data_IF_615521871264
#
_entry.id   IF_615521871264
#
_cell.length_a   1.000
_cell.length_b   1.000
_cell.length_c   1.000
_cell.angle_alpha   90.00
_cell.angle_beta   90.00
_cell.angle_gamma   90.00
#
_symmetry.space_group_name_H-M   'P 1'
#
loop_
_entity.id
_entity.type
_entity.pdbx_description
1 polymer ?
#
# COMPACT_ATOMS: atom_id res chain seq x y z
N UNK A 1 -2.39 9.01 24.77
CA UNK A 1 -3.55 8.61 23.37
C UNK A 1 -3.48 9.61 22.86
N UNK A 2 -2.86 9.31 21.14
CA UNK A 2 -2.63 10.25 20.48
C UNK A 2 -4.24 10.78 19.63
N UNK A 3 -4.43 11.93 19.41
CA UNK A 3 -5.61 12.45 19.30
C UNK A 3 -5.99 11.73 18.05
N UNK A 4 -7.29 10.88 18.07
CA UNK A 4 -8.15 9.88 16.81
C UNK A 4 -7.70 10.64 15.72
N UNK A 5 -6.93 10.62 14.60
CA UNK A 5 -6.42 11.76 13.56
C UNK A 5 -8.30 12.50 12.84
N UNK A 6 -7.85 13.82 12.92
CA UNK A 6 -9.87 14.29 12.46
C UNK A 6 -9.77 13.62 11.06
N UNK A 7 -11.18 13.65 11.64
CA UNK A 7 -12.04 12.90 10.45
C UNK A 7 -11.24 13.35 8.79
N UNK A 8 -11.03 14.66 8.58
CA UNK A 8 -10.61 15.80 7.57
C UNK A 8 -9.13 15.08 6.95
N UNK A 9 -8.37 14.91 8.45
CA UNK A 9 -7.10 14.71 8.18
C UNK A 9 -7.21 13.24 7.62
N UNK A 10 -7.89 11.85 8.19
CA UNK A 10 -8.19 10.66 7.16
C UNK A 10 -8.13 10.81 5.89
N UNK A 11 -9.61 11.54 5.94
CA UNK A 11 -10.32 11.57 4.38
C UNK A 11 -8.81 12.43 3.40
N UNK A 12 -7.97 13.59 3.79
CA UNK A 12 -6.73 14.26 3.09
C UNK A 12 -5.72 12.96 2.82
N UNK A 13 -5.35 12.39 3.99
CA UNK A 13 -4.21 11.05 3.52
C UNK A 13 -4.79 10.11 2.86
N UNK A 14 -6.04 9.55 2.79
CA UNK A 14 -6.78 8.38 1.57
C UNK A 14 -6.60 9.28 0.05
N UNK A 15 -6.95 10.75 0.02
CA UNK A 15 -6.80 11.20 -1.28
C UNK A 15 -5.89 10.74 -1.90
N UNK A 16 -4.68 11.28 -0.76
CA UNK A 16 -3.05 11.43 -1.12
C UNK A 16 -2.62 10.33 -1.43
N UNK A 17 -2.87 8.98 -0.67
CA UNK A 17 -3.07 7.18 -0.92
C UNK A 17 -3.46 7.31 -2.31
N UNK A 18 -4.30 7.44 -2.36
CA UNK A 18 -5.06 7.01 -4.04
C UNK A 18 -4.51 7.53 -5.22
N UNK A 19 -4.47 9.13 -5.10
CA UNK A 19 -3.05 9.82 -5.92
C UNK A 19 -2.06 9.36 -6.07
N UNK A 20 -0.97 8.95 -4.62
CA UNK A 20 0.07 8.21 -4.97
C UNK A 20 0.08 6.69 -5.43
N UNK A 21 -1.15 6.19 -5.38
CA UNK A 21 -0.98 4.60 -6.02
C UNK A 21 -1.04 5.07 -7.26
N UNK A 22 -1.90 5.93 -7.81
CA UNK A 22 -1.80 5.70 -9.44
C UNK A 22 -0.84 6.42 -10.02
N UNK A 23 0.44 7.30 -9.42
CA UNK A 23 1.71 7.57 -9.92
C UNK A 23 2.22 6.26 -9.87
N UNK A 24 2.35 5.78 -8.45
CA UNK A 24 3.12 4.33 -8.27
C UNK A 24 2.99 3.42 -9.76
N UNK A 25 1.63 3.21 -9.36
CA UNK A 25 1.03 2.13 -10.36
C UNK A 25 1.13 2.37 -11.43
N UNK A 26 0.94 3.67 -11.83
CA UNK A 26 1.75 3.87 -13.15
C UNK A 26 3.34 3.53 -13.61
N UNK A 27 4.20 3.86 -12.56
CA UNK A 27 5.39 3.68 -12.79
C UNK A 27 5.84 2.19 -12.47
N UNK A 28 5.23 1.27 -11.77
CA UNK A 28 5.27 0.07 -11.72
C UNK A 28 4.61 -0.35 -12.49
N UNK A 29 3.92 -0.32 -13.38
CA UNK A 29 3.31 -0.90 -14.32
C UNK A 29 4.39 -0.90 -15.75
N UNK A 30 5.23 0.37 -16.10
CA UNK A 30 6.24 0.31 -16.93
C UNK A 30 7.42 -0.32 -16.58
N UNK A 31 7.78 -0.53 -14.91
CA UNK A 31 8.39 -1.58 -14.31
C UNK A 31 8.44 -2.85 -15.09
N UNK A 32 7.25 -3.47 -14.62
CA UNK A 32 6.90 -4.85 -14.74
C UNK A 32 6.69 -5.26 -15.93
N UNK A 33 6.22 -4.46 -16.49
CA UNK A 33 5.50 -4.89 -18.38
C UNK A 33 4.50 -5.94 -18.16
N UNK A 34 4.61 -6.90 -18.75
CA UNK A 34 3.54 -7.95 -18.53
C UNK A 34 3.75 -9.02 -17.11
N UNK A 35 4.55 -8.70 -16.23
CA UNK A 35 4.39 -9.23 -15.37
C UNK A 35 3.73 -8.57 -14.57
N UNK A 36 3.30 -7.26 -13.74
CA UNK A 36 2.04 -6.69 -13.46
C UNK A 36 1.32 -7.26 -13.91
N UNK A 37 0.18 -6.36 -13.07
CA UNK A 37 -1.32 -6.48 -12.99
C UNK A 37 -1.76 -5.39 -14.39
N UNK A 38 -1.32 -4.94 -14.74
CA UNK A 38 -1.53 -3.36 -15.30
C UNK A 38 -1.52 -2.66 -14.99
N UNK A 39 -1.81 -1.10 -15.31
CA UNK A 39 -1.95 0.30 -14.32
C UNK A 39 -2.80 0.14 -13.07
N UNK A 40 -4.25 -0.01 -13.73
CA UNK A 40 -5.43 -0.10 -13.09
C UNK A 40 -5.03 -0.97 -11.45
N UNK A 41 -4.75 -2.62 -12.03
CA UNK A 41 -4.24 -3.90 -10.99
C UNK A 41 -3.54 -3.31 -10.00
N UNK A 42 -2.20 -3.00 -10.28
CA UNK A 42 -1.42 -1.95 -9.45
C UNK A 42 -1.41 -1.32 -8.46
N UNK A 43 -2.17 -0.29 -8.93
CA UNK A 43 -2.80 0.75 -8.23
C UNK A 43 -3.86 0.30 -7.21
N UNK A 44 -4.92 0.02 -7.03
CA UNK A 44 -5.62 -1.41 -6.51
C UNK A 44 -5.10 -1.92 -5.29
N UNK A 45 -3.98 -2.72 -5.51
CA UNK A 45 -2.98 -3.26 -4.86
C UNK A 45 -2.32 -2.58 -3.69
N UNK A 46 -1.64 -1.80 -4.56
CA UNK A 46 -1.19 -0.58 -3.68
C UNK A 46 -1.69 0.15 -2.67
N UNK A 47 -2.94 0.84 -3.27
CA UNK A 47 -3.90 1.52 -2.24
C UNK A 47 -4.72 0.65 -1.32
N UNK A 48 -4.85 -0.60 -1.37
CA UNK A 48 -5.74 -1.49 -0.30
C UNK A 48 -4.42 -2.08 0.36
N UNK A 49 -3.11 -2.23 0.04
CA UNK A 49 -2.23 -2.71 0.65
C UNK A 49 -2.15 -1.72 1.61
N UNK A 50 -1.39 -0.17 1.12
CA UNK A 50 -1.72 0.86 2.26
C UNK A 50 -2.69 1.10 3.38
N UNK A 51 -3.80 0.67 3.00
CA UNK A 51 -4.82 0.63 3.59
C UNK A 51 -4.78 -0.38 4.91
N UNK A 52 -4.60 -1.79 4.50
CA UNK A 52 -4.40 -3.25 5.06
C UNK A 52 -2.82 -2.61 6.26
N UNK A 53 -2.03 -2.18 5.70
CA UNK A 53 -1.02 -1.78 6.40
C UNK A 53 -1.16 -0.64 7.62
N UNK A 54 -2.10 0.57 6.95
CA UNK A 54 -2.28 1.76 8.23
C UNK A 54 -3.22 0.53 9.19
N UNK A 55 -4.45 0.18 8.81
CA UNK A 55 -5.25 -0.67 9.77
C UNK A 55 -4.42 -1.92 11.00
N UNK A 56 -3.36 -2.23 10.54
CA UNK A 56 -1.95 -3.22 11.16
C UNK A 56 -1.72 -2.07 12.29
N UNK A 57 -0.93 -1.34 11.47
CA UNK A 57 0.15 -0.35 12.72
C UNK A 57 -0.62 0.57 13.34
N UNK A 58 -2.12 0.54 13.22
CA UNK A 58 -2.87 1.47 14.37
C UNK A 58 -3.41 0.43 15.33
N UNK A 59 -3.03 -0.87 15.33
CA UNK A 59 -2.89 -2.20 16.46
C UNK A 59 -1.71 -2.76 17.05
N UNK A 60 -0.79 -1.71 16.43
CA UNK A 60 0.59 -2.11 17.08
C UNK A 60 0.90 -1.38 18.21
N UNK A 61 1.35 -1.47 19.44
CA UNK A 61 1.38 -0.63 20.53
C UNK A 61 2.74 0.47 20.29
N UNK A 62 2.62 1.54 20.84
CA UNK A 62 3.84 2.84 20.42
C UNK A 62 5.09 2.01 20.94
N UNK A 63 5.18 1.34 21.80
CA UNK A 63 6.93 0.70 22.16
C UNK A 63 7.18 -0.26 21.09
N UNK A 64 6.40 -0.54 20.21
CA UNK A 64 6.91 -1.10 19.43
C UNK A 64 7.53 -0.57 18.08
N UNK A 65 6.19 0.29 17.58
CA UNK A 65 6.66 1.27 16.49
C UNK A 65 6.12 2.54 16.53
N UNK A 66 7.02 3.72 16.89
CA UNK A 66 6.99 5.03 17.04
C UNK A 66 5.83 5.52 15.61
N UNK A 67 5.11 6.84 16.03
CA UNK A 67 3.94 7.09 15.13
C UNK A 67 4.88 7.83 13.36
N UNK A 68 5.92 8.25 13.42
CA UNK A 68 6.92 8.55 12.58
C UNK A 68 6.83 7.43 11.77
N UNK A 69 7.23 6.24 12.37
CA UNK A 69 7.03 4.83 11.05
C UNK A 69 5.86 4.12 10.65
N UNK A 70 4.47 5.19 11.10
CA UNK A 70 3.49 4.07 10.80
C UNK A 70 3.51 4.67 8.97
N UNK A 71 3.76 5.55 8.71
CA UNK A 71 3.13 6.04 7.41
C UNK A 71 4.35 4.72 6.56
N UNK A 72 5.66 4.71 6.27
CA UNK A 72 6.69 4.32 6.16
C UNK A 72 6.15 2.50 6.52
N UNK A 73 5.73 2.04 7.16
CA UNK A 73 5.57 1.11 7.29
C UNK A 73 4.19 0.30 6.51
N UNK A 74 3.08 1.70 6.63
CA UNK A 74 2.10 1.29 5.70
C UNK A 74 2.58 1.39 4.09
N UNK A 75 3.38 1.54 3.93
CA UNK A 75 3.74 1.63 2.55
C UNK A 75 4.69 0.75 2.42
N UNK A 76 5.67 0.55 3.20
CA UNK A 76 5.88 -1.36 3.07
C UNK A 76 5.28 -2.21 2.37
N UNK A 77 4.29 -2.38 3.44
CA UNK A 77 3.26 -3.61 3.52
C UNK A 77 2.51 -2.92 2.08
N UNK A 78 2.15 -1.76 1.56
CA UNK A 78 1.57 -2.11 0.11
C UNK A 78 2.36 -2.66 -0.99
N UNK A 79 3.74 -2.55 -0.91
CA UNK A 79 4.71 -2.80 -1.98
C UNK A 79 4.93 -4.66 -1.75
N UNK A 80 5.13 -5.07 -0.77
CA UNK A 80 4.74 -6.15 -0.15
C UNK A 80 3.68 -7.11 -0.59
N UNK A 81 2.60 -6.32 -0.19
CA UNK A 81 1.15 -7.08 -1.41
C UNK A 81 1.65 -7.44 -2.71
N UNK A 82 1.95 -5.75 -3.52
CA UNK A 82 2.29 -6.09 -4.99
C UNK A 82 3.36 -7.37 -5.17
N UNK A 83 4.45 -6.82 -4.49
CA UNK A 83 5.18 -8.43 -4.70
C UNK A 83 4.49 -9.74 -4.57
N UNK A 84 4.06 -9.42 -3.16
CA UNK A 84 3.65 -11.36 -3.13
C UNK A 84 2.50 -11.34 -4.00
N UNK A 85 1.57 -10.49 -4.51
CA UNK A 85 0.73 -11.06 -5.90
C UNK A 85 1.28 -11.62 -7.15
N UNK A 86 2.30 -10.68 -7.34
CA UNK A 86 2.92 -10.70 -8.76
C UNK A 86 3.33 -12.04 -8.63
N UNK A 87 3.90 -12.51 -7.26
CA UNK A 87 5.25 -13.82 -7.47
C UNK A 87 3.93 -14.69 -7.52
N UNK A 88 2.74 -14.62 -6.95
CA UNK A 88 1.64 -15.94 -6.90
C UNK A 88 1.40 -15.70 -8.59
N UNK A 89 1.18 -14.81 -9.17
CA UNK A 89 0.24 -14.31 -10.77
C UNK A 89 1.68 -15.22 -11.17
N UNK A 90 2.78 -14.94 -11.27
CA UNK A 90 3.72 -15.53 -11.80
C UNK A 90 4.02 -17.13 -11.37
N UNK A 91 4.12 -17.82 -10.46
CA UNK A 91 3.42 -19.51 -10.23
C UNK A 91 2.30 -19.97 -11.08
N UNK A 92 1.76 -19.59 -11.22
CA UNK A 92 -0.10 -19.98 -11.82
C UNK A 92 0.42 -19.32 -13.16
N UNK A 93 0.79 -19.08 -13.72
CA UNK A 93 0.87 -18.64 -15.03
C UNK A 93 2.15 -19.66 -15.59
N UNK A 94 3.19 -20.59 -14.56
CA UNK A 94 3.82 -21.62 -15.24
C UNK A 94 3.07 -23.33 -14.58
N UNK A 95 1.99 -22.73 -14.11
CA UNK A 95 1.47 -24.46 -13.96
C UNK A 95 0.65 -24.61 -15.06
#
# INVERSE_FOLDING_TARGET
>A
MYSAMSLEMSLATLAIAAAASFFVGNAMNSLMGAMGFGVLGNMLILFFGYMVGRGLVTKISYRTLPPEFHVPTAIGVAFLALFFLVVVKRVMQKA
#
